data_IF_865815424011
#
_entry.id   IF_865815424011
#
_cell.length_a   1.000
_cell.length_b   1.000
_cell.length_c   1.000
_cell.angle_alpha   90.00
_cell.angle_beta   90.00
_cell.angle_gamma   90.00
#
_symmetry.space_group_name_H-M   'P 1'
#
loop_
_entity.id
_entity.type
_entity.pdbx_description
1 polymer ?
#
# COMPACT_ATOMS: atom_id res chain seq x y z
N UNK A 1 -23.25 -16.65 -6.44
CA UNK A 1 -21.97 -15.93 -5.80
C UNK A 1 -20.77 -16.06 -7.24
N UNK A 2 -20.71 -17.07 -7.49
CA UNK A 2 -19.22 -17.28 -8.33
C UNK A 2 -19.46 -16.69 -9.87
N UNK A 3 -21.41 -16.88 -10.49
CA UNK A 3 -21.63 -16.24 -11.41
C UNK A 3 -21.64 -14.85 -11.52
N UNK A 4 -22.36 -14.45 -10.39
CA UNK A 4 -22.71 -12.95 -9.94
C UNK A 4 -21.15 -12.57 -10.33
N UNK A 5 -20.02 -12.73 -9.69
CA UNK A 5 -18.88 -12.02 -9.74
C UNK A 5 -18.44 -11.88 -11.56
N UNK A 6 -18.58 -13.06 -12.01
CA UNK A 6 -18.29 -13.32 -13.36
C UNK A 6 -18.85 -11.96 -14.17
N UNK A 7 -19.94 -11.94 -14.50
CA UNK A 7 -21.19 -11.45 -14.68
C UNK A 7 -20.80 -10.03 -14.38
N UNK A 8 -20.44 -9.73 -13.28
CA UNK A 8 -19.75 -8.00 -12.91
C UNK A 8 -18.81 -7.44 -13.54
N UNK A 9 -18.10 -8.55 -13.39
CA UNK A 9 -16.09 -8.36 -14.15
C UNK A 9 -16.97 -8.20 -15.80
N UNK A 10 -17.75 -8.98 -16.33
CA UNK A 10 -17.75 -8.57 -17.66
C UNK A 10 -18.99 -7.66 -18.32
N UNK A 11 -19.47 -7.27 -17.36
CA UNK A 11 -20.11 -5.90 -17.91
C UNK A 11 -19.42 -4.54 -17.64
N UNK A 12 -18.43 -4.80 -16.63
CA UNK A 12 -18.14 -3.67 -16.02
C UNK A 12 -16.43 -3.70 -15.54
N UNK A 13 -15.73 -4.50 -16.75
CA UNK A 13 -14.04 -4.85 -16.98
C UNK A 13 -13.51 -3.59 -16.65
N UNK A 14 -13.82 -2.57 -18.03
CA UNK A 14 -13.14 -1.31 -17.67
C UNK A 14 -12.60 -0.35 -16.76
N UNK A 15 -14.17 -0.43 -15.95
CA UNK A 15 -13.63 0.37 -14.57
C UNK A 15 -13.37 -0.38 -13.51
N UNK A 16 -13.25 -1.92 -13.33
CA UNK A 16 -12.75 -2.76 -12.05
C UNK A 16 -10.86 -2.69 -12.83
N UNK A 17 -10.46 -2.72 -13.93
CA UNK A 17 -9.29 -3.13 -14.09
C UNK A 17 -8.56 -1.32 -14.05
N UNK A 18 -9.32 -0.24 -14.71
CA UNK A 18 -9.12 1.20 -14.18
C UNK A 18 -9.06 1.58 -13.00
N UNK A 19 -10.01 0.99 -12.11
CA UNK A 19 -9.83 1.31 -10.57
C UNK A 19 -8.72 0.32 -9.85
N UNK A 20 -8.37 -0.86 -10.33
CA UNK A 20 -7.63 -1.39 -9.74
C UNK A 20 -6.42 -1.03 -9.96
N UNK A 21 -5.75 -0.09 -11.21
CA UNK A 21 -4.68 -0.24 -11.68
C UNK A 21 -4.13 1.28 -10.87
N UNK A 22 -5.55 2.38 -10.85
CA UNK A 22 -5.33 3.44 -10.01
C UNK A 22 -5.09 3.28 -8.81
N UNK A 23 -5.20 2.65 -7.95
CA UNK A 23 -5.38 2.33 -6.88
C UNK A 23 -3.50 1.55 -6.76
N UNK A 24 -3.44 0.98 -7.29
CA UNK A 24 -2.00 0.47 -7.23
C UNK A 24 -0.78 1.97 -7.29
N UNK A 25 -1.44 2.61 -8.53
CA UNK A 25 -0.66 3.64 -8.60
C UNK A 25 -0.51 4.70 -7.75
N UNK A 26 -1.74 5.01 -6.97
CA UNK A 26 -1.96 5.95 -5.85
C UNK A 26 -1.02 5.40 -4.74
N UNK A 27 -1.08 3.81 -4.19
CA UNK A 27 -0.24 3.42 -3.31
C UNK A 27 1.11 3.48 -3.58
N UNK A 28 1.69 2.48 -4.19
CA UNK A 28 2.95 2.01 -4.37
C UNK A 28 3.74 3.61 -5.03
N UNK A 29 3.13 4.40 -6.10
CA UNK A 29 3.86 5.72 -6.37
C UNK A 29 3.66 6.95 -4.97
N UNK A 30 2.76 6.60 -4.26
CA UNK A 30 3.25 7.87 -3.29
C UNK A 30 3.87 7.31 -2.10
N UNK A 31 3.90 5.40 -2.32
CA UNK A 31 4.82 5.44 -1.31
C UNK A 31 6.65 5.74 -1.95
N UNK A 32 6.44 5.67 -2.88
CA UNK A 32 7.87 6.19 -4.03
C UNK A 32 7.77 7.59 -3.24
N UNK A 33 7.28 8.57 -3.90
CA UNK A 33 7.11 10.00 -3.75
C UNK A 33 7.85 10.10 -2.14
N UNK A 34 7.00 9.66 -1.45
CA UNK A 34 7.14 10.17 0.10
C UNK A 34 9.24 9.73 0.45
N UNK A 35 9.25 8.36 0.06
CA UNK A 35 11.17 8.25 0.34
C UNK A 35 11.80 8.48 -0.32
N UNK A 36 11.81 9.30 -1.85
CA UNK A 36 12.33 9.59 -3.04
C UNK A 36 12.95 11.02 -2.20
N UNK A 37 11.32 11.61 -2.50
CA UNK A 37 11.75 12.87 -2.78
C UNK A 37 11.22 13.57 -1.11
N UNK A 38 9.91 13.60 -0.33
CA UNK A 38 9.43 14.16 0.77
C UNK A 38 10.77 13.80 1.79
N UNK A 39 10.90 12.44 2.58
CA UNK A 39 12.14 12.10 3.81
C UNK A 39 13.74 12.66 3.35
N UNK A 40 14.03 12.73 2.04
CA UNK A 40 15.03 13.53 1.61
C UNK A 40 14.73 15.23 2.61
N UNK A 41 13.90 15.47 2.02
CA UNK A 41 13.82 17.04 1.94
C UNK A 41 13.46 17.12 3.53
N UNK A 42 12.87 16.47 3.97
CA UNK A 42 12.69 16.91 5.85
C UNK A 42 13.63 16.55 6.56
N UNK A 43 15.05 15.96 5.83
CA UNK A 43 16.43 15.62 6.66
C UNK A 43 16.68 17.33 6.77
N UNK A 44 16.37 18.16 5.88
CA UNK A 44 16.85 19.64 5.80
C UNK A 44 16.34 20.55 7.05
N UNK A 45 15.50 19.89 7.89
CA UNK A 45 14.82 20.49 8.88
C UNK A 45 15.85 20.33 10.44
N UNK A 46 16.05 21.68 10.38
CA UNK A 46 17.58 21.57 11.52
C UNK A 46 16.81 21.13 13.34
N UNK A 47 15.66 21.87 13.56
CA UNK A 47 15.12 21.49 14.62
C UNK A 47 13.99 20.01 14.27
N UNK A 48 14.94 19.12 15.36
CA UNK A 48 14.59 17.49 15.19
C UNK A 48 13.07 17.57 15.62
N UNK A 49 12.16 18.39 16.45
CA UNK A 49 11.08 18.18 17.32
C UNK A 49 10.02 18.41 15.69
N UNK A 50 10.07 19.75 15.42
CA UNK A 50 9.66 20.05 14.11
C UNK A 50 9.79 19.29 12.67
N UNK A 51 11.25 18.40 12.62
CA UNK A 51 10.88 18.02 11.59
C UNK A 51 10.32 16.36 11.86
N UNK A 52 10.25 16.11 13.34
CA UNK A 52 9.07 14.94 13.59
C UNK A 52 7.52 15.01 13.45
N UNK A 53 7.46 16.17 13.90
CA UNK A 53 6.25 16.91 13.82
C UNK A 53 5.38 16.74 12.32
N UNK A 54 6.45 17.23 11.47
CA UNK A 54 5.68 17.38 10.04
C UNK A 54 5.78 15.94 9.71
N UNK A 55 6.98 15.07 10.25
CA UNK A 55 7.06 13.12 9.13
C UNK A 55 5.49 12.71 10.06
N UNK A 56 5.26 12.91 10.79
CA UNK A 56 3.97 12.64 11.69
C UNK A 56 2.79 12.89 10.89
N UNK A 57 2.41 13.94 10.61
CA UNK A 57 1.76 14.80 9.50
C UNK A 57 1.62 14.14 8.58
N UNK A 58 2.73 14.20 7.48
CA UNK A 58 2.51 13.80 6.17
C UNK A 58 2.30 12.36 6.18
N UNK A 59 3.12 11.78 7.03
CA UNK A 59 2.91 9.84 7.03
C UNK A 59 1.12 9.78 7.52
N UNK A 60 0.56 11.19 8.36
CA UNK A 60 -1.09 10.17 8.71
C UNK A 60 -1.84 11.01 7.02
N UNK A 61 -1.39 11.93 6.74
CA UNK A 61 -2.15 12.55 5.20
C UNK A 61 -2.07 11.34 4.09
N UNK A 62 -0.65 10.69 3.79
CA UNK A 62 -0.75 9.45 3.45
C UNK A 62 -1.75 8.35 3.76
N UNK A 63 -1.13 7.72 4.83
CA UNK A 63 -1.88 7.11 5.31
C UNK A 63 -3.83 6.80 4.40
N UNK A 64 -4.30 8.10 4.66
CA UNK A 64 -5.53 8.43 4.92
C UNK A 64 -6.08 8.30 3.44
N UNK A 65 -5.21 9.12 2.22
CA UNK A 65 -5.20 8.83 1.13
C UNK A 65 -5.38 7.72 0.54
N UNK A 66 -4.55 6.91 1.15
CA UNK A 66 -4.55 5.61 0.68
C UNK A 66 -4.97 4.21 1.05
N UNK A 67 -5.43 4.26 2.06
CA UNK A 67 -6.11 3.40 3.12
C UNK A 67 -7.53 3.09 1.75
N UNK A 68 -8.35 4.27 1.63
CA UNK A 68 -9.76 3.83 0.94
C UNK A 68 -8.66 3.17 -1.17
N UNK A 69 -7.86 3.51 -0.99
CA UNK A 69 -7.06 2.56 -2.47
C UNK A 69 -6.89 1.16 -2.23
N UNK A 70 -6.60 0.84 -1.09
CA UNK A 70 -6.11 -0.55 -0.44
C UNK A 70 -7.49 -1.07 -1.07
N UNK A 71 -8.21 -0.68 0.12
CA UNK A 71 -9.33 -1.17 -0.37
C UNK A 71 -10.26 -1.67 -1.25
N UNK A 72 -10.52 -0.63 -2.43
CA UNK A 72 -10.54 -0.75 -3.48
C UNK A 72 -9.31 -1.68 -4.54
N UNK A 73 -8.81 -1.43 -4.17
CA UNK A 73 -7.54 -2.77 -4.85
C UNK A 73 -7.71 -4.14 -4.58
N UNK A 74 -8.64 -4.12 -3.54
CA UNK A 74 -8.40 -5.68 -2.92
C UNK A 74 -10.11 -6.19 -3.22
N UNK A 75 -11.04 -4.91 -3.58
CA UNK A 75 -12.35 -5.82 -3.87
C UNK A 75 -12.17 -6.04 -5.84
N UNK A 76 -11.20 -4.74 -5.96
CA UNK A 76 -10.94 -5.38 -7.51
C UNK A 76 -10.31 -6.36 -7.82
N UNK A 77 -9.26 -6.65 -7.36
CA UNK A 77 -8.26 -7.79 -7.24
C UNK A 77 -9.08 -9.25 -7.28
N UNK A 78 -10.24 -9.20 -6.14
CA UNK A 78 -10.68 -10.46 -5.98
C UNK A 78 -11.77 -10.70 -6.81
N UNK A 79 -12.55 -9.30 -7.67
CA UNK A 79 -13.06 -10.00 -8.41
C UNK A 79 -13.19 -10.21 -9.82
N UNK A 80 -11.58 -9.76 -9.76
CA UNK A 80 -10.88 -10.48 -10.87
C UNK A 80 -10.12 -11.58 -11.20
N UNK A 81 -9.44 -11.85 -9.67
CA UNK A 81 -9.35 -13.15 -9.58
C UNK A 81 -9.87 -14.37 -9.99
N UNK A 82 -11.40 -14.20 -9.93
CA UNK A 82 -12.56 -14.97 -10.02
C UNK A 82 -12.95 -14.74 -11.46
N UNK A 83 -13.00 -13.66 -11.75
CA UNK A 83 -13.95 -13.03 -13.17
C UNK A 83 -12.95 -13.82 -14.41
N UNK A 84 -11.40 -13.95 -14.42
CA UNK A 84 -10.53 -14.42 -15.39
C UNK A 84 -10.70 -15.78 -15.52
N UNK A 85 -11.08 -16.22 -15.03
CA UNK A 85 -11.50 -17.89 -14.59
C UNK A 85 -9.84 -18.66 -14.78
N UNK A 86 -9.01 -18.05 -14.02
CA UNK A 86 -7.39 -18.85 -13.62
C UNK A 86 -7.67 -20.29 -13.35
N UNK A 87 -8.85 -20.33 -12.26
CA UNK A 87 -8.77 -22.08 -12.14
C UNK A 87 -8.55 -23.07 -13.07
N UNK A 88 -7.49 -23.60 -12.72
CA UNK A 88 -7.31 -24.88 -13.79
C UNK A 88 -6.40 -24.71 -15.06
N UNK A 89 -5.56 -23.14 -14.94
CA UNK A 89 -4.51 -22.68 -15.74
C UNK A 89 -3.08 -22.90 -15.25
N UNK A 90 -2.22 -22.56 -15.93
CA UNK A 90 -1.01 -22.82 -15.62
C UNK A 90 -0.39 -21.36 -14.59
N UNK A 91 -1.34 -20.40 -14.96
CA UNK A 91 -1.54 -19.22 -14.27
C UNK A 91 -1.99 -18.87 -13.01
N UNK A 92 -2.57 -19.64 -12.60
CA UNK A 92 -3.35 -20.06 -11.14
C UNK A 92 -2.51 -19.50 -9.87
N UNK A 93 -1.51 -20.65 -10.11
CA UNK A 93 -0.68 -19.94 -9.14
C UNK A 93 0.16 -18.75 -9.09
N UNK A 94 0.38 -18.03 -10.13
CA UNK A 94 0.88 -16.58 -9.79
C UNK A 94 -0.23 -15.41 -9.37
N UNK A 95 -1.72 -16.04 -9.33
CA UNK A 95 -3.10 -15.22 -8.50
C UNK A 95 -2.10 -15.33 -7.28
N UNK A 96 -2.44 -16.51 -6.43
CA UNK A 96 -2.07 -16.75 -5.43
C UNK A 96 -0.75 -16.15 -4.65
N UNK A 97 0.26 -16.02 -5.69
CA UNK A 97 1.78 -15.11 -5.66
C UNK A 97 1.30 -13.85 -5.26
N UNK A 98 0.45 -13.53 -6.09
CA UNK A 98 0.34 -12.04 -6.30
C UNK A 98 -0.77 -11.44 -4.95
N UNK A 99 -1.92 -12.53 -4.35
CA UNK A 99 -2.54 -12.53 -3.35
C UNK A 99 -1.84 -12.46 -1.72
N UNK A 100 -0.58 -13.13 -1.67
CA UNK A 100 0.15 -13.27 -0.87
C UNK A 100 1.07 -11.95 -0.66
N UNK A 101 1.91 -11.55 -1.68
CA UNK A 101 2.19 -9.96 -1.75
C UNK A 101 1.21 -9.23 -1.16
N UNK A 102 0.45 -9.11 -2.11
CA UNK A 102 -0.74 -7.60 -1.38
C UNK A 102 -1.17 -7.61 0.10
N UNK A 103 -1.02 -9.50 0.55
CA UNK A 103 -2.01 -9.27 1.83
C UNK A 103 -0.45 -9.40 2.93
N UNK A 104 1.00 -9.16 3.00
CA UNK A 104 2.01 -9.21 3.13
C UNK A 104 1.92 -7.67 3.20
N UNK A 105 1.66 -6.73 2.50
CA UNK A 105 1.74 -5.70 2.23
C UNK A 105 1.05 -5.13 2.91
N UNK A 106 -0.73 -4.99 2.89
CA UNK A 106 -1.29 -4.53 4.08
C UNK A 106 -1.42 -4.83 4.88
N UNK A 107 -0.87 -6.30 5.57
CA UNK A 107 -0.59 -6.04 7.04
C UNK A 107 0.63 -5.43 7.54
N UNK A 108 1.44 -4.73 6.88
CA UNK A 108 2.83 -3.95 6.67
C UNK A 108 2.79 -2.55 7.03
N UNK A 109 1.56 -2.21 6.11
CA UNK A 109 1.08 -1.22 6.23
C UNK A 109 0.05 -0.63 7.19
N UNK A 110 -0.89 -1.73 7.96
CA UNK A 110 -1.44 -1.68 9.10
C UNK A 110 -0.87 -1.80 10.15
N UNK A 111 0.74 -2.15 10.33
CA UNK A 111 1.91 -1.86 11.46
C UNK A 111 1.92 -0.75 11.52
N UNK A 112 2.22 -0.03 10.22
CA UNK A 112 2.84 1.34 10.03
C UNK A 112 2.18 2.11 10.61
N UNK A 113 1.06 1.91 10.04
CA UNK A 113 -0.09 3.17 10.86
C UNK A 113 -0.42 3.01 12.50
N UNK A 114 -0.51 2.26 12.93
CA UNK A 114 -0.29 1.82 14.16
C UNK A 114 0.89 2.26 15.41
N UNK A 115 2.14 2.21 14.23
CA UNK A 115 3.12 2.46 15.03
C UNK A 115 3.37 4.12 15.02
N UNK A 116 2.80 4.89 13.49
CA UNK A 116 2.69 6.06 13.53
C UNK A 116 1.68 6.79 14.41
N UNK A 117 0.80 6.04 15.06
CA UNK A 117 0.14 6.98 15.73
C UNK A 117 0.24 6.35 17.22
N UNK A 118 0.82 5.43 17.70
CA UNK A 118 1.67 5.11 19.12
C UNK A 118 2.93 6.46 19.11
N UNK A 119 3.49 6.58 17.93
CA UNK A 119 4.49 7.94 18.07
C UNK A 119 3.61 8.94 18.26
N UNK A 120 2.84 9.49 17.36
CA UNK A 120 2.20 10.37 17.28
C UNK A 120 1.75 10.75 18.81
N UNK A 121 1.20 10.15 19.89
CA UNK A 121 1.01 10.34 21.51
C UNK A 121 1.93 10.52 22.44
N UNK A 122 3.07 9.74 21.97
CA UNK A 122 4.28 9.52 22.44
C UNK A 122 4.98 11.05 22.10
N UNK A 123 4.95 11.46 20.93
CA UNK A 123 5.47 12.64 20.73
C UNK A 123 4.46 14.25 21.39
N UNK A 124 3.10 14.42 21.25
CA UNK A 124 2.14 14.96 22.05
C UNK A 124 1.92 15.41 23.35
N UNK A 125 2.64 13.68 24.25
CA UNK A 125 2.98 13.42 25.95
C UNK A 125 4.08 14.30 25.96
N UNK A 126 5.14 14.66 24.98
CA UNK A 126 6.14 15.02 25.29
C UNK A 126 7.75 14.07 25.46
N UNK A 127 7.61 12.51 25.08
CA UNK A 127 7.93 12.07 25.28
C UNK A 127 8.82 11.55 23.23
N UNK A 128 9.87 12.39 23.15
CA UNK A 128 10.39 12.47 22.03
C UNK A 128 11.57 11.39 21.79
N UNK A 129 12.13 10.73 23.07
CA UNK A 129 12.62 9.38 22.25
C UNK A 129 12.13 8.42 22.16
N UNK A 130 10.63 8.17 22.65
CA UNK A 130 10.36 6.69 22.62
C UNK A 130 9.26 7.22 21.21
N UNK A 131 8.95 8.22 20.68
CA UNK A 131 8.52 8.55 20.06
C UNK A 131 9.28 8.28 18.44
N UNK A 132 10.48 8.90 18.59
CA UNK A 132 11.60 8.65 17.35
C UNK A 132 11.59 6.77 16.99
N UNK A 133 11.67 6.39 18.57
CA UNK A 133 11.81 4.63 18.40
C UNK A 133 10.78 4.43 17.72
N UNK A 134 9.44 4.92 17.88
CA UNK A 134 8.23 4.19 17.34
C UNK A 134 8.29 4.49 15.35
N UNK A 135 8.42 5.93 15.16
CA UNK A 135 8.72 6.02 14.04
C UNK A 135 9.69 5.47 13.00
N UNK A 136 11.18 5.36 13.84
CA UNK A 136 12.23 4.63 12.96
C UNK A 136 12.20 3.97 12.24
N UNK A 137 11.42 2.68 12.33
CA UNK A 137 11.50 1.89 11.34
C UNK A 137 10.29 1.78 10.01
N UNK A 138 10.22 2.81 10.07
CA UNK A 138 8.66 2.97 8.88
C UNK A 138 9.78 3.48 7.96
N UNK A 139 10.22 5.00 7.89
CA UNK A 139 10.94 4.97 6.41
C UNK A 139 12.45 4.21 6.41
N UNK A 140 12.83 3.81 7.25
CA UNK A 140 13.88 2.81 7.54
C UNK A 140 13.85 1.42 6.43
N UNK A 141 13.02 0.75 6.97
CA UNK A 141 12.48 -0.53 6.37
C UNK A 141 10.83 -0.72 5.99
N UNK A 142 10.08 -0.52 6.73
CA UNK A 142 8.66 -1.17 6.55
C UNK A 142 8.02 -0.48 5.18
N UNK A 143 8.55 1.17 5.14
CA UNK A 143 7.90 1.77 4.04
C UNK A 143 8.84 1.08 2.68
N UNK A 144 10.54 1.13 2.56
CA UNK A 144 11.00 -0.01 1.41
C UNK A 144 10.37 -0.36 1.12
N UNK A 145 9.99 -1.67 2.27
CA UNK A 145 9.86 -3.01 1.96
C UNK A 145 8.22 -2.83 1.47
N UNK A 146 7.39 -2.07 1.63
CA UNK A 146 6.23 -2.35 0.51
C UNK A 146 6.79 -1.61 -0.91
N UNK A 147 7.34 -0.40 -0.83
CA UNK A 147 7.49 -0.65 -2.68
C UNK A 147 8.32 -1.20 -2.96
N UNK A 148 9.17 -2.14 -2.87
CA UNK A 148 9.93 -3.28 -3.40
C UNK A 148 8.70 -4.65 -3.64
N UNK A 149 7.70 -5.07 -2.53
CA UNK A 149 6.85 -5.93 -2.92
C UNK A 149 5.76 -5.04 -3.86
N UNK A 150 5.35 -4.04 -3.65
CA UNK A 150 4.97 -3.31 -4.75
C UNK A 150 5.01 -3.21 -5.96
N UNK A 151 6.17 -3.17 -6.20
CA UNK A 151 6.83 -3.46 -7.63
C UNK A 151 6.82 -4.85 -7.97
N UNK A 152 7.16 -5.66 -7.47
CA UNK A 152 7.05 -7.04 -7.43
C UNK A 152 5.63 -7.47 -7.98
N UNK A 153 4.68 -7.32 -7.30
CA UNK A 153 3.34 -7.39 -7.35
C UNK A 153 2.79 -6.81 -8.86
N UNK A 154 3.51 -5.38 -9.02
CA UNK A 154 3.10 -4.94 -10.50
C UNK A 154 3.93 -5.91 -11.28
N UNK A 155 4.77 -6.71 -11.90
CA UNK A 155 5.24 -7.47 -12.37
C UNK A 155 4.72 -8.39 -12.68
N UNK A 156 4.61 -9.27 -11.17
CA UNK A 156 3.31 -10.14 -11.37
C UNK A 156 2.23 -9.82 -11.80
N UNK A 157 1.64 -9.31 -11.67
CA UNK A 157 0.18 -8.63 -12.23
C UNK A 157 -0.10 -8.19 -13.58
N UNK A 158 1.58 -8.34 -14.32
CA UNK A 158 2.20 -7.69 -15.87
C UNK A 158 1.55 -9.35 -16.53
N UNK A 159 1.89 -10.06 -15.57
CA UNK A 159 1.92 -11.64 -16.36
C UNK A 159 0.67 -11.78 -16.44
N UNK A 160 -0.06 -11.48 -15.61
CA UNK A 160 -1.30 -12.17 -15.43
C UNK A 160 -2.67 -10.86 -16.22
N UNK A 161 -1.77 -10.43 -17.25
CA UNK A 161 -2.82 -9.52 -17.67
C UNK A 161 -3.57 -10.43 -19.13
N UNK A 162 -4.10 -9.96 -20.07
CA UNK A 162 -4.23 -10.56 -21.77
C UNK A 162 -4.98 -12.08 -21.28
N UNK A 163 -5.13 -12.83 -20.39
CA UNK A 163 -6.10 -14.05 -20.26
C UNK A 163 -7.32 -13.13 -20.05
#
# INVERSE_FOLDING_TARGET
MKEAIITIFADYAFFILFLHVLSAFVWVGGMIAIRGAVHPSLQHIEDPKVRMARTLEIMQRLFMIVLPFIVILIITGGIMAIGMGFKGTPLYGMVHVKEAIWTIMTINYSLMFIKRNKAERLFVSGDLAGAKEQLSPIPNFMLPLNIALGVVALAVGITLRGF
#
